data_IF_463430582838
#
_entry.id   IF_463430582838
#
_cell.length_a   1.000
_cell.length_b   1.000
_cell.length_c   1.000
_cell.angle_alpha   90.00
_cell.angle_beta   90.00
_cell.angle_gamma   90.00
#
_symmetry.space_group_name_H-M   'P 1'
#
loop_
_entity.id
_entity.type
_entity.pdbx_description
1 polymer ?
#
# COMPACT_ATOMS: atom_id res chain seq x y z
N UNK A 1 -3.31 47.48 22.94
CA UNK A 1 -2.89 46.48 21.88
C UNK A 1 -4.09 45.47 21.51
N UNK A 2 -3.68 45.27 20.52
CA UNK A 2 -5.20 44.43 19.73
C UNK A 2 -4.43 42.96 19.71
N UNK A 3 -4.86 41.86 20.47
CA UNK A 3 -4.40 40.73 19.91
C UNK A 3 -5.20 40.20 18.82
N UNK A 4 -5.36 40.60 17.62
CA UNK A 4 -5.49 40.14 16.24
C UNK A 4 -4.62 38.94 15.86
N UNK A 5 -4.60 37.51 16.44
CA UNK A 5 -3.67 36.74 15.99
C UNK A 5 -4.54 36.41 14.14
N UNK A 6 -3.45 37.17 13.79
CA UNK A 6 -3.95 36.52 12.07
C UNK A 6 -4.06 34.70 12.08
N UNK A 7 -5.11 34.58 12.00
CA UNK A 7 -5.57 32.80 11.89
C UNK A 7 -5.44 32.65 10.07
N UNK A 8 -3.82 31.69 9.88
CA UNK A 8 -3.21 32.01 8.85
C UNK A 8 -4.41 30.85 8.46
N UNK A 9 -4.88 31.70 7.14
CA UNK A 9 -6.15 30.65 6.62
C UNK A 9 -5.13 29.43 5.81
N UNK A 10 -4.49 28.22 6.35
CA UNK A 10 -4.47 26.88 5.72
C UNK A 10 -5.01 27.00 4.11
N UNK A 11 -4.38 26.83 3.52
CA UNK A 11 -5.01 26.59 1.78
C UNK A 11 -5.53 25.24 2.48
N UNK A 12 -7.13 24.86 1.77
CA UNK A 12 -7.41 23.64 1.65
C UNK A 12 -6.85 22.79 0.97
N UNK A 13 -6.86 21.14 1.85
CA UNK A 13 -5.59 19.98 1.48
C UNK A 13 -6.48 18.91 1.33
N UNK A 14 -5.95 18.60 0.11
CA UNK A 14 -6.69 17.02 -0.15
C UNK A 14 -6.10 16.04 1.48
N UNK A 15 -7.12 15.05 1.16
CA UNK A 15 -6.33 13.81 2.05
C UNK A 15 -5.22 13.31 1.81
N UNK A 16 -4.51 13.03 0.66
CA UNK A 16 -3.40 12.59 0.35
C UNK A 16 -2.44 13.53 0.56
N UNK A 17 -2.46 15.31 0.43
CA UNK A 17 -1.89 16.00 1.16
C UNK A 17 -1.57 16.01 2.40
N UNK A 18 -2.94 15.80 3.33
CA UNK A 18 -2.72 15.76 5.00
C UNK A 18 -2.26 14.30 5.27
N UNK A 19 -2.10 13.62 4.65
CA UNK A 19 -1.58 12.42 4.99
C UNK A 19 0.15 12.58 4.94
N UNK A 20 0.42 13.04 3.68
CA UNK A 20 2.28 13.62 3.25
C UNK A 20 2.52 13.89 4.19
N UNK A 21 1.83 15.22 4.75
CA UNK A 21 3.24 16.36 5.52
C UNK A 21 2.49 15.65 7.29
N UNK A 22 1.78 15.16 7.31
CA UNK A 22 1.72 14.36 8.77
C UNK A 22 3.16 13.49 9.17
N UNK A 23 3.42 12.38 7.57
CA UNK A 23 4.61 11.49 7.77
C UNK A 23 5.65 11.79 7.08
N UNK A 24 5.64 13.21 6.75
CA UNK A 24 7.01 14.17 6.53
C UNK A 24 7.94 14.76 7.23
N UNK A 25 9.16 13.83 7.60
CA UNK A 25 10.31 14.14 8.24
C UNK A 25 11.23 15.14 8.05
N UNK A 26 11.79 15.07 6.91
CA UNK A 26 12.75 15.59 6.13
C UNK A 26 12.92 16.39 4.54
N UNK A 27 13.34 17.17 4.21
CA UNK A 27 13.34 16.98 2.55
C UNK A 27 15.04 17.04 2.36
N UNK A 28 15.44 16.72 0.59
CA UNK A 28 16.50 16.63 0.59
C UNK A 28 16.52 17.80 -0.68
N UNK A 29 18.00 18.41 -1.29
CA UNK A 29 17.78 19.11 -2.02
C UNK A 29 17.29 18.71 -3.57
N UNK A 30 17.16 17.00 -4.01
CA UNK A 30 16.75 16.42 -5.16
C UNK A 30 15.24 16.53 -5.20
N UNK A 31 14.36 17.46 -3.98
CA UNK A 31 12.94 17.33 -4.08
C UNK A 31 12.60 16.47 -3.38
N UNK A 32 13.18 15.44 -2.53
CA UNK A 32 12.34 14.21 -2.03
C UNK A 32 11.95 14.55 -0.73
N UNK A 33 11.30 14.18 0.06
CA UNK A 33 10.32 13.81 1.25
C UNK A 33 11.00 12.44 1.81
N UNK A 34 11.69 12.55 3.13
CA UNK A 34 11.83 11.20 3.64
C UNK A 34 10.45 11.34 4.89
N UNK A 35 9.49 9.98 4.39
CA UNK A 35 8.45 10.09 5.19
C UNK A 35 8.38 8.82 6.08
N UNK A 36 8.07 9.00 7.13
CA UNK A 36 7.68 7.83 7.97
C UNK A 36 6.64 6.59 7.59
N UNK A 37 7.00 5.41 7.76
CA UNK A 37 6.04 4.27 7.53
C UNK A 37 5.22 3.60 8.28
N UNK A 38 4.03 3.68 8.89
CA UNK A 38 3.11 3.41 9.76
C UNK A 38 3.33 1.58 8.96
N UNK A 39 2.97 1.32 8.03
CA UNK A 39 2.62 -0.36 8.12
C UNK A 39 3.76 -0.90 6.72
N UNK A 40 4.02 -1.64 7.15
CA UNK A 40 4.82 -2.44 6.40
C UNK A 40 4.70 -3.52 6.05
N UNK A 41 4.05 -4.39 4.79
CA UNK A 41 3.65 -5.97 4.16
C UNK A 41 4.77 -6.25 3.87
N UNK A 42 4.99 -7.57 3.56
CA UNK A 42 5.82 -8.30 3.25
C UNK A 42 5.20 -9.86 2.51
N UNK A 43 5.91 -10.29 1.10
CA UNK A 43 5.75 -10.94 0.85
C UNK A 43 6.38 -12.32 0.42
N UNK A 44 6.63 -13.40 -0.36
CA UNK A 44 7.54 -13.95 -0.83
C UNK A 44 8.62 -13.29 -1.62
N UNK A 45 8.51 -12.62 -2.50
CA UNK A 45 9.28 -11.76 -2.93
C UNK A 45 10.48 -11.12 -2.13
N UNK A 46 9.87 -10.72 -0.94
CA UNK A 46 10.29 -9.66 0.01
C UNK A 46 11.71 -10.25 0.22
N UNK A 47 12.13 -11.90 0.08
CA UNK A 47 13.45 -12.12 0.41
C UNK A 47 14.41 -11.63 -0.16
N UNK A 48 14.61 -10.79 -1.36
CA UNK A 48 15.74 -9.74 -1.95
C UNK A 48 15.99 -9.13 -0.83
N UNK A 49 15.00 -8.10 -0.27
CA UNK A 49 15.36 -7.13 0.31
C UNK A 49 15.88 -7.76 1.80
N UNK A 50 15.25 -8.81 2.40
CA UNK A 50 16.24 -9.59 3.50
C UNK A 50 17.79 -10.01 3.20
N UNK A 51 17.77 -10.28 1.92
CA UNK A 51 19.21 -10.73 1.44
C UNK A 51 19.93 -9.53 1.82
N UNK A 52 19.48 -8.33 0.90
CA UNK A 52 20.08 -7.06 0.90
C UNK A 52 20.35 -6.07 2.48
N UNK A 53 19.10 -6.45 3.30
CA UNK A 53 19.56 -6.03 5.01
C UNK A 53 20.50 -6.82 5.76
N UNK A 54 20.37 -8.05 5.87
CA UNK A 54 21.72 -9.08 6.43
C UNK A 54 22.76 -9.14 5.94
N UNK A 55 22.88 -8.46 4.36
CA UNK A 55 24.36 -8.11 3.70
C UNK A 55 25.16 -6.89 4.14
N UNK A 56 23.82 -6.08 4.93
CA UNK A 56 24.57 -4.91 5.05
C UNK A 56 24.29 -4.78 6.57
N UNK A 57 24.77 -6.11 7.40
CA UNK A 57 24.90 -6.24 8.85
C UNK A 57 23.78 -5.32 9.48
N UNK A 58 22.57 -5.27 8.82
CA UNK A 58 21.22 -4.31 9.25
C UNK A 58 20.30 -5.78 9.89
N UNK A 59 19.04 -4.64 11.12
CA UNK A 59 18.22 -5.16 11.25
C UNK A 59 17.19 -4.58 11.03
N UNK A 60 15.66 -5.59 11.04
CA UNK A 60 14.67 -4.86 11.06
C UNK A 60 14.28 -4.04 12.04
N UNK A 61 14.08 -2.81 11.92
CA UNK A 61 14.22 -1.50 12.88
C UNK A 61 12.77 -1.41 13.44
N UNK A 62 11.54 -1.98 13.31
CA UNK A 62 10.42 -1.96 13.94
C UNK A 62 9.62 -3.10 13.56
N UNK A 63 10.10 -4.51 14.16
CA UNK A 63 9.70 -5.58 13.78
C UNK A 63 7.85 -5.45 13.95
N UNK A 64 7.20 -5.08 15.09
CA UNK A 64 5.68 -4.56 15.77
C UNK A 64 5.20 -3.67 14.88
N UNK A 65 6.03 -3.08 13.36
CA UNK A 65 5.38 -2.56 12.43
C UNK A 65 5.24 -3.36 10.56
N UNK A 66 6.00 -4.40 10.49
CA UNK A 66 6.32 -5.07 9.50
C UNK A 66 5.20 -6.54 9.92
N UNK A 67 4.26 -6.82 8.97
CA UNK A 67 3.62 -8.07 8.21
C UNK A 67 3.98 -8.47 7.06
N UNK A 68 3.82 -9.93 7.55
CA UNK A 68 4.55 -11.01 6.83
C UNK A 68 3.47 -12.03 6.19
N UNK A 69 2.81 -12.19 5.15
CA UNK A 69 1.80 -12.67 4.74
C UNK A 69 2.14 -13.95 3.28
N UNK A 70 2.44 -14.90 3.38
CA UNK A 70 2.47 -15.28 1.76
C UNK A 70 1.55 -15.07 1.22
N UNK A 71 1.47 -14.95 -0.01
CA UNK A 71 0.06 -15.01 -0.70
C UNK A 71 -0.26 -15.34 -2.01
N UNK A 72 1.28 -14.51 -3.26
CA UNK A 72 1.29 -14.75 -3.95
C UNK A 72 1.48 -16.00 -4.82
N UNK A 73 2.33 -16.93 -4.22
CA UNK A 73 2.82 -18.06 -4.57
C UNK A 73 2.22 -19.34 -3.93
N UNK A 74 0.90 -18.98 -2.73
CA UNK A 74 0.36 -19.99 -2.02
C UNK A 74 -0.94 -20.67 -2.91
N UNK A 75 -0.66 -21.90 -2.57
CA UNK A 75 -1.32 -22.61 -3.23
C UNK A 75 -3.50 -22.66 -2.84
N UNK A 76 -3.96 -22.53 -3.63
CA UNK A 76 -5.58 -22.70 -3.46
C UNK A 76 -6.08 -24.02 -3.14
N UNK A 77 -5.59 -24.50 -3.17
CA UNK A 77 -5.72 -26.78 -2.52
C UNK A 77 -4.81 -27.16 -1.72
N UNK A 78 -4.73 -27.40 -0.77
CA UNK A 78 -4.28 -27.77 0.30
C UNK A 78 -3.13 -26.38 0.96
N UNK A 79 -2.64 -26.57 2.03
CA UNK A 79 -2.60 -25.60 3.38
C UNK A 79 -0.73 -26.17 3.81
N UNK A 80 -0.63 -26.86 3.81
CA UNK A 80 1.01 -27.51 4.06
C UNK A 80 1.87 -26.64 2.98
N UNK A 81 3.58 -27.16 3.16
CA UNK A 81 4.42 -26.34 2.46
C UNK A 81 4.90 -28.04 1.76
N UNK A 82 4.76 -29.27 2.26
CA UNK A 82 4.55 -30.37 1.39
C UNK A 82 3.78 -30.55 -0.28
N UNK A 83 2.55 -29.62 0.28
CA UNK A 83 1.53 -29.36 -0.64
C UNK A 83 1.74 -28.65 -2.41
N UNK A 84 3.06 -27.84 -2.43
CA UNK A 84 3.67 -27.25 -3.58
C UNK A 84 4.37 -28.68 -3.90
N UNK A 85 4.08 -28.45 -5.42
CA UNK A 85 4.25 -28.89 -6.75
C UNK A 85 5.40 -28.72 -7.30
N UNK A 86 5.71 -27.13 -7.12
CA UNK A 86 6.90 -26.76 -7.46
C UNK A 86 8.25 -25.98 -6.50
N UNK A 87 9.27 -26.63 -6.39
CA UNK A 87 10.09 -26.59 -5.46
C UNK A 87 10.45 -25.18 -5.59
N UNK A 88 10.71 -24.03 -6.27
CA UNK A 88 11.15 -22.70 -6.21
C UNK A 88 10.08 -21.97 -5.29
N UNK A 89 8.95 -21.95 -6.22
CA UNK A 89 7.58 -21.31 -4.82
C UNK A 89 7.59 -21.90 -3.37
N UNK A 90 7.78 -23.07 -3.41
CA UNK A 90 8.11 -23.51 -1.80
C UNK A 90 9.27 -23.30 -1.31
N UNK A 91 10.72 -22.69 -1.67
CA UNK A 91 11.49 -22.64 -1.36
C UNK A 91 10.98 -20.68 -1.34
N UNK A 92 10.94 -20.14 -1.86
CA UNK A 92 9.95 -18.64 -1.62
C UNK A 92 8.85 -18.56 -0.47
N UNK A 93 8.44 -19.42 -0.49
CA UNK A 93 7.27 -19.11 1.09
C UNK A 93 8.40 -19.34 2.33
N UNK A 94 9.29 -20.49 1.82
CA UNK A 94 9.69 -21.04 3.36
C UNK A 94 11.27 -19.64 3.79
N UNK A 95 11.57 -18.75 2.99
CA UNK A 95 12.28 -17.85 2.98
C UNK A 95 11.77 -16.72 3.67
N UNK A 96 10.16 -16.25 3.21
CA UNK A 96 9.30 -15.10 3.79
C UNK A 96 9.31 -15.84 5.37
N UNK A 97 8.90 -17.25 5.37
CA UNK A 97 8.34 -17.53 6.83
C UNK A 97 9.66 -17.74 8.06
N UNK A 98 11.16 -17.71 7.06
CA UNK A 98 12.36 -17.97 8.12
C UNK A 98 12.79 -16.92 8.25
N UNK A 99 12.35 -15.62 7.20
CA UNK A 99 13.17 -14.18 7.54
C UNK A 99 12.43 -13.75 8.95
N UNK A 100 10.87 -13.87 8.89
CA UNK A 100 9.57 -13.24 9.62
C UNK A 100 10.00 -13.98 11.14
N UNK A 101 10.48 -15.29 11.18
CA UNK A 101 10.66 -15.78 12.24
C UNK A 101 12.15 -15.19 13.08
N UNK A 102 12.91 -15.08 12.21
CA UNK A 102 14.31 -14.50 12.15
C UNK A 102 14.47 -13.05 12.93
N UNK A 103 13.36 -12.22 12.36
CA UNK A 103 13.07 -11.06 12.66
C UNK A 103 11.94 -10.24 13.17
N UNK A 104 11.27 -11.62 14.16
CA UNK A 104 10.34 -11.03 14.82
C UNK A 104 9.42 -10.52 14.53
N UNK A 105 8.98 -10.63 13.17
CA UNK A 105 7.37 -10.04 12.64
C UNK A 105 6.22 -10.37 13.02
N UNK A 106 5.41 -9.79 12.65
CA UNK A 106 3.82 -10.25 12.49
C UNK A 106 3.68 -11.32 11.25
N UNK A 107 3.49 -12.34 11.60
CA UNK A 107 3.45 -13.81 10.88
C UNK A 107 2.18 -13.81 10.98
N UNK A 108 1.85 -14.33 9.28
CA UNK A 108 -0.07 -14.94 9.12
C UNK A 108 0.64 -16.13 8.30
N UNK A 109 1.22 -17.46 8.56
CA UNK A 109 1.55 -18.21 7.45
C UNK A 109 0.69 -18.68 7.13
N UNK A 110 1.07 -20.07 6.60
CA UNK A 110 -0.26 -20.98 5.92
C UNK A 110 -0.67 -21.32 6.93
N UNK A 111 -0.50 -21.54 8.01
CA UNK A 111 -1.59 -22.41 8.91
C UNK A 111 -2.51 -21.75 9.73
N UNK A 112 -2.02 -20.29 9.76
CA UNK A 112 -3.10 -19.03 10.45
C UNK A 112 -4.51 -19.19 9.95
N UNK A 113 -5.12 -18.67 10.48
CA UNK A 113 -7.03 -18.78 9.88
C UNK A 113 -7.12 -17.47 9.40
N UNK A 114 -6.02 -16.25 9.59
CA UNK A 114 -6.40 -14.87 9.42
C UNK A 114 -5.33 -14.90 7.72
N UNK A 115 -4.71 -15.95 7.24
CA UNK A 115 -4.17 -15.57 6.40
C UNK A 115 -4.94 -15.59 5.37
N UNK A 116 -4.69 -14.85 4.08
CA UNK A 116 -4.78 -14.43 2.26
C UNK A 116 -4.26 -13.52 1.70
N UNK A 117 -4.60 -13.07 0.98
CA UNK A 117 -4.00 -11.63 -0.12
C UNK A 117 -4.14 -10.48 0.92
N UNK A 118 -2.54 -10.32 0.96
CA UNK A 118 -2.21 -9.18 1.88
C UNK A 118 -3.10 -7.96 1.58
N UNK A 119 -3.31 -7.84 0.74
CA UNK A 119 -3.99 -6.35 0.71
C UNK A 119 -5.69 -6.32 0.80
N UNK A 120 -6.14 -7.73 1.42
CA UNK A 120 -7.43 -7.97 2.07
C UNK A 120 -7.55 -8.42 3.74
N UNK A 121 -6.09 -9.08 3.65
CA UNK A 121 -5.80 -9.31 5.15
C UNK A 121 -5.42 -8.24 5.64
N UNK A 122 -4.68 -7.21 5.51
CA UNK A 122 -4.61 -5.71 5.86
C UNK A 122 -5.64 -5.04 6.49
N UNK A 123 -6.68 -4.83 5.79
CA UNK A 123 -7.66 -4.30 6.04
C UNK A 123 -8.84 -5.01 7.12
N UNK A 124 -9.08 -6.46 6.72
CA UNK A 124 -9.73 -7.18 7.57
C UNK A 124 -9.53 -7.34 8.98
N UNK A 125 -8.12 -7.40 9.17
CA UNK A 125 -7.66 -7.32 10.33
C UNK A 125 -7.10 -6.31 11.31
N UNK A 126 -8.00 -5.37 10.55
CA UNK A 126 -7.76 -4.05 11.21
C UNK A 126 -5.99 -3.14 11.15
N UNK A 127 -5.27 -4.03 10.55
CA UNK A 127 -3.81 -3.57 10.40
C UNK A 127 -3.75 -2.22 9.61
N UNK A 128 -4.72 -2.00 8.40
CA UNK A 128 -4.81 -0.83 7.47
C UNK A 128 -5.57 0.14 8.41
N UNK A 129 -5.15 1.17 8.49
CA UNK A 129 -6.30 2.57 9.21
C UNK A 129 -6.34 3.54 8.41
N UNK A 130 -7.37 4.24 8.56
CA UNK A 130 -7.31 5.67 7.95
C UNK A 130 -5.94 6.66 8.28
N UNK A 131 -5.45 7.19 7.72
CA UNK A 131 -4.16 8.50 7.90
C UNK A 131 -3.22 7.77 8.01
N UNK A 132 -3.11 6.76 7.67
CA UNK A 132 -1.47 5.81 7.48
C UNK A 132 -0.74 5.74 6.61
N UNK A 133 0.63 6.17 6.33
CA UNK A 133 1.47 5.91 5.26
C UNK A 133 1.80 4.34 5.16
N UNK A 134 1.87 3.57 4.01
CA UNK A 134 1.78 1.81 4.00
C UNK A 134 2.69 1.33 2.88
N UNK A 135 3.36 0.71 3.25
CA UNK A 135 4.01 0.03 1.69
C UNK A 135 4.27 -1.51 1.80
N UNK A 136 4.47 -1.84 0.62
CA UNK A 136 4.87 -3.69 0.44
C UNK A 136 5.59 -3.76 -1.35
N UNK A 137 6.30 -4.44 -1.23
CA UNK A 137 6.45 -4.80 -2.30
C UNK A 137 6.00 -5.13 -3.94
N UNK A 138 4.63 -4.83 -3.46
CA UNK A 138 3.40 -4.92 -4.35
C UNK A 138 3.06 -3.84 -4.94
N UNK A 139 2.87 -3.81 -6.34
CA UNK A 139 1.99 -2.07 -7.19
C UNK A 139 0.46 -2.27 -6.74
N UNK A 140 -0.16 -3.23 -6.48
CA UNK A 140 -1.63 -3.23 -5.79
C UNK A 140 -1.80 -2.72 -4.43
N UNK A 141 -0.60 -2.54 -3.61
CA UNK A 141 -0.93 -1.74 -2.53
C UNK A 141 -1.55 -0.25 -2.41
N UNK A 142 -1.81 0.51 -3.14
CA UNK A 142 -2.86 1.15 -3.89
C UNK A 142 -4.29 1.17 -3.10
N UNK A 143 -4.55 -0.33 -2.38
CA UNK A 143 -5.82 -0.98 -2.54
C UNK A 143 -6.53 -0.29 -0.97
N UNK A 144 -5.10 -0.33 -0.21
CA UNK A 144 -5.09 0.35 1.33
C UNK A 144 -5.95 1.53 0.91
N UNK A 145 -5.92 2.39 0.29
CA UNK A 145 -6.33 3.64 -0.01
C UNK A 145 -7.89 3.74 0.36
N UNK A 146 -8.36 2.56 -0.02
CA UNK A 146 -10.14 2.70 -0.11
C UNK A 146 -10.43 2.76 1.56
N UNK A 147 -9.53 2.52 2.81
CA UNK A 147 -9.43 3.01 3.93
C UNK A 147 -8.99 4.43 4.46
N UNK A 148 -8.45 4.79 3.69
CA UNK A 148 -8.12 6.44 3.65
C UNK A 148 -6.24 6.64 4.07
N UNK A 149 -5.98 5.04 4.05
CA UNK A 149 -4.47 5.37 4.08
C UNK A 149 -3.65 5.58 2.44
N UNK A 150 -2.38 6.29 2.79
CA UNK A 150 -1.73 6.54 1.59
C UNK A 150 -1.10 5.58 1.74
N UNK A 151 -1.05 4.95 0.32
CA UNK A 151 -0.81 2.91 0.38
C UNK A 151 -0.17 2.74 -1.13
N UNK A 152 0.73 2.45 -1.03
CA UNK A 152 2.08 2.79 -2.72
C UNK A 152 2.91 1.62 -2.50
N UNK A 153 3.07 0.46 -3.73
CA UNK A 153 4.46 -0.57 -4.25
C UNK A 153 5.52 0.57 -3.92
N UNK A 154 6.42 -0.58 -3.41
CA UNK A 154 7.88 -0.20 -3.50
C UNK A 154 8.98 -1.20 -4.47
N UNK A 155 10.41 -0.87 -4.80
CA UNK A 155 11.16 -1.72 -5.04
C UNK A 155 12.05 -2.49 -4.37
N UNK A 156 12.46 -3.52 -4.35
CA UNK A 156 13.33 -4.25 -3.14
C UNK A 156 14.60 -3.65 -2.85
N UNK A 157 15.09 -2.69 -2.88
CA UNK A 157 15.98 -2.24 -2.51
C UNK A 157 15.21 -0.58 -1.52
N UNK A 158 14.09 -0.12 -1.86
CA UNK A 158 13.08 0.29 -0.59
C UNK A 158 12.73 -0.46 0.32
N UNK A 159 12.26 -1.45 0.32
CA UNK A 159 11.91 -2.42 0.58
C UNK A 159 12.98 -2.90 2.15
N UNK A 160 13.86 -2.90 1.61
CA UNK A 160 15.36 -2.87 2.56
C UNK A 160 15.78 -1.71 3.10
N UNK A 161 15.36 -0.55 2.88
CA UNK A 161 15.59 0.65 3.10
C UNK A 161 14.78 0.85 4.77
N UNK A 162 13.18 0.49 4.25
CA UNK A 162 11.77 0.68 4.95
C UNK A 162 12.42 -0.66 5.97
N UNK A 163 12.52 -1.60 6.00
CA UNK A 163 13.18 -2.62 7.65
C UNK A 163 14.39 -1.87 7.83
N UNK A 164 15.08 -1.10 7.54
CA UNK A 164 16.16 -1.39 7.93
C UNK A 164 16.15 0.39 9.04
N UNK A 165 14.83 1.26 8.60
CA UNK A 165 14.95 2.86 8.78
C UNK A 165 13.70 3.05 9.40
N UNK A 166 12.64 2.18 8.69
CA UNK A 166 11.05 2.57 9.26
C UNK A 166 11.04 4.26 8.39
N UNK A 167 12.08 4.45 7.26
CA UNK A 167 11.41 5.54 6.58
C UNK A 167 11.52 5.68 5.42
N UNK A 168 11.00 6.45 4.14
CA UNK A 168 11.29 6.03 2.91
C UNK A 168 11.33 7.07 2.35
N UNK A 169 12.71 7.61 1.41
CA UNK A 169 12.63 8.88 0.60
C UNK A 169 11.64 8.74 -0.65
N UNK A 170 10.76 10.05 -0.95
CA UNK A 170 9.79 9.74 -2.31
C UNK A 170 10.19 11.26 -2.98
N UNK A 171 9.91 11.79 -3.85
CA UNK A 171 9.26 12.88 -4.71
C UNK A 171 7.80 12.66 -4.32
N UNK A 172 7.22 13.81 -4.19
CA UNK A 172 6.20 13.81 -3.70
C UNK A 172 4.99 13.84 -5.18
N UNK A 173 4.10 13.15 -5.40
CA UNK A 173 3.26 13.25 -6.30
C UNK A 173 2.29 14.24 -6.47
N UNK A 174 1.85 14.25 -7.53
CA UNK A 174 0.52 15.68 -7.38
C UNK A 174 -0.64 14.63 -7.21
N UNK A 175 -1.54 15.77 -6.73
CA UNK A 175 -3.12 15.10 -6.81
C UNK A 175 -3.91 15.25 -7.99
N UNK A 176 -4.63 13.88 -7.97
CA UNK A 176 -5.67 14.06 -9.14
C UNK A 176 -6.75 13.97 -8.57
N UNK A 177 -8.04 14.63 -8.69
CA UNK A 177 -9.12 13.96 -8.73
C UNK A 177 -10.57 13.99 -9.85
N UNK A 178 -10.40 13.14 -9.79
CA UNK A 178 -11.63 12.22 -10.23
C UNK A 178 -13.29 12.41 -9.84
N UNK A 179 -14.05 12.54 -10.16
CA UNK A 179 -15.37 13.05 -10.03
C UNK A 179 -16.64 12.09 -10.92
N UNK A 180 -16.90 11.18 -10.41
CA UNK A 180 -18.00 9.91 -10.65
C UNK A 180 -19.48 10.30 -10.29
N UNK A 181 -20.00 11.60 -11.22
CA UNK A 181 -21.52 11.47 -10.76
C UNK A 181 -22.32 11.12 -11.10
N UNK A 182 -24.02 10.85 -10.97
CA UNK A 182 -25.07 10.06 -10.62
C UNK A 182 -24.94 8.81 -10.14
N UNK A 183 -25.73 7.95 -10.38
CA UNK A 183 -25.88 6.40 -9.94
C UNK A 183 -24.94 5.77 -11.15
N UNK A 184 -25.01 4.41 -10.31
CA UNK A 184 -24.39 2.99 -10.50
C UNK A 184 -25.64 2.89 -11.60
N UNK A 185 -25.45 2.40 -12.77
CA UNK A 185 -26.91 1.47 -13.54
C UNK A 185 -27.24 0.33 -12.79
N UNK A 186 -28.09 -1.03 -12.96
CA UNK A 186 -28.13 -2.25 -12.63
C UNK A 186 -26.84 -2.48 -13.27
N UNK A 187 -26.42 -3.78 -12.60
CA UNK A 187 -25.32 -4.57 -13.20
C UNK A 187 -24.06 -3.88 -13.60
N UNK A 188 -23.47 -2.73 -13.56
CA UNK A 188 -22.57 -1.78 -13.45
C UNK A 188 -21.68 -2.18 -11.70
N UNK A 189 -20.47 -2.76 -11.87
CA UNK A 189 -19.97 -3.36 -10.91
C UNK A 189 -18.85 -2.23 -10.41
N UNK A 190 -18.11 -2.17 -9.50
CA UNK A 190 -16.81 -1.10 -9.61
C UNK A 190 -15.74 -1.06 -10.22
N UNK A 191 -15.55 -2.57 -10.78
CA UNK A 191 -14.69 -2.97 -11.71
C UNK A 191 -14.66 -2.03 -13.43
N UNK A 192 -16.13 -2.04 -13.75
CA UNK A 192 -16.59 -1.80 -14.47
C UNK A 192 -16.22 0.04 -14.60
N UNK A 193 -16.18 0.66 -13.39
CA UNK A 193 -16.15 2.11 -13.33
C UNK A 193 -14.83 2.51 -13.44
N UNK A 194 -13.79 1.54 -12.78
CA UNK A 194 -12.67 2.14 -12.75
C UNK A 194 -12.11 1.23 -14.32
N UNK A 195 -12.53 0.78 -14.73
CA UNK A 195 -12.21 0.21 -16.18
C UNK A 195 -12.32 1.65 -17.26
N UNK A 196 -13.93 1.95 -17.08
CA UNK A 196 -14.05 3.23 -17.73
C UNK A 196 -13.24 4.68 -17.23
N UNK A 197 -13.14 4.66 -16.10
CA UNK A 197 -11.75 5.96 -16.06
C UNK A 197 -10.42 5.44 -16.77
N UNK A 198 -10.08 4.44 -16.39
CA UNK A 198 -8.72 3.53 -17.01
C UNK A 198 -8.47 4.36 -18.69
N UNK A 199 -10.27 3.65 -19.08
CA UNK A 199 -10.69 3.82 -20.43
C UNK A 199 -11.05 5.56 -21.04
N UNK A 200 -11.08 6.36 -20.33
CA UNK A 200 -11.15 7.88 -20.59
C UNK A 200 -9.94 8.27 -20.88
N UNK A 201 -8.89 8.45 -19.28
CA UNK A 201 -8.10 8.47 -19.07
C UNK A 201 -6.43 8.41 -19.44
N UNK A 202 -6.64 7.02 -20.58
CA UNK A 202 -5.70 5.92 -20.39
C UNK A 202 -4.76 5.11 -19.63
N UNK A 203 -4.02 4.38 -20.05
CA UNK A 203 -2.86 3.65 -18.61
C UNK A 203 -2.10 4.19 -18.07
N UNK A 204 -1.75 5.47 -18.61
CA UNK A 204 -0.72 6.21 -17.95
C UNK A 204 -1.12 7.45 -17.63
N UNK A 205 -2.54 7.81 -17.71
CA UNK A 205 -3.30 9.21 -17.47
C UNK A 205 -2.88 9.53 -15.99
N UNK A 206 -2.51 8.77 -15.01
CA UNK A 206 -2.83 8.39 -13.94
C UNK A 206 -1.04 9.06 -13.38
N UNK A 207 -0.37 8.98 -14.40
CA UNK A 207 1.11 8.85 -14.17
C UNK A 207 1.64 10.10 -12.96
N UNK A 208 2.73 9.68 -12.20
CA UNK A 208 3.25 10.78 -11.00
C UNK A 208 1.53 11.48 -10.54
N UNK A 209 0.82 10.78 -10.46
CA UNK A 209 -0.34 11.22 -9.27
C UNK A 209 -0.74 10.23 -8.52
N UNK A 210 -1.54 10.54 -7.21
CA UNK A 210 -2.00 10.22 -6.24
C UNK A 210 -3.83 10.81 -6.77
N UNK A 211 -4.57 9.66 -6.98
CA UNK A 211 -6.18 9.84 -7.37
C UNK A 211 -6.97 9.71 -6.42
N UNK A 212 -7.71 10.67 -6.07
CA UNK A 212 -8.70 10.94 -5.60
C UNK A 212 -10.00 10.66 -5.80
N UNK A 213 -10.56 9.43 -5.33
CA UNK A 213 -11.85 9.09 -6.46
C UNK A 213 -13.08 10.34 -5.80
N UNK A 214 -14.11 10.52 -6.08
CA UNK A 214 -14.93 11.36 -5.62
C UNK A 214 -16.49 11.47 -6.29
N UNK A 215 -17.08 12.19 -5.86
CA UNK A 215 -18.83 12.59 -6.76
C UNK A 215 -19.36 11.06 -5.86
N UNK A 216 -20.95 11.31 -6.42
CA UNK A 216 -21.92 10.44 -5.86
C UNK A 216 -21.42 8.92 -6.11
N UNK A 217 -21.66 8.53 -7.24
CA UNK A 217 -20.98 6.99 -7.46
C UNK A 217 -20.48 6.12 -6.77
N UNK A 218 -19.40 7.35 -6.30
CA UNK A 218 -18.15 6.83 -5.10
C UNK A 218 -18.26 6.57 -3.88
N UNK A 219 -19.47 7.81 -3.33
CA UNK A 219 -20.11 7.79 -2.15
C UNK A 219 -20.83 6.46 -1.92
N UNK A 220 -21.53 6.18 -2.90
CA UNK A 220 -22.47 5.21 -2.78
C UNK A 220 -21.63 3.66 -2.91
N UNK A 221 -20.38 3.54 -2.83
CA UNK A 221 -19.90 2.41 -2.87
C UNK A 221 -19.42 1.22 -1.78
N UNK A 222 -19.70 -0.03 -1.32
CA UNK A 222 -19.52 -0.37 -0.69
C UNK A 222 -17.47 -0.16 -0.38
N UNK A 223 -17.75 -0.89 0.52
CA UNK A 223 -15.63 -1.07 1.14
C UNK A 223 -15.20 -1.71 -0.27
N UNK A 224 -15.85 -3.10 -0.33
CA UNK A 224 -15.12 -3.70 -0.97
C UNK A 224 -15.07 -3.20 -2.61
N UNK A 225 -16.05 -2.84 -3.04
CA UNK A 225 -15.98 -2.31 -4.26
C UNK A 225 -15.10 -0.84 -4.13
N UNK A 226 -15.01 -0.24 -3.37
CA UNK A 226 -13.86 0.80 -2.92
C UNK A 226 -12.01 0.05 -3.13
N UNK A 227 -12.10 -1.23 -2.39
CA UNK A 227 -10.62 -1.27 -2.58
C UNK A 227 -10.43 -2.14 -3.90
N UNK A 228 -11.59 -2.41 -4.62
CA UNK A 228 -11.46 -2.52 -5.86
C UNK A 228 -10.89 -1.57 -7.08
N UNK A 229 -11.51 -0.44 -6.77
CA UNK A 229 -11.30 1.16 -7.79
C UNK A 229 -9.71 1.55 -7.05
N UNK A 230 -9.20 1.60 -6.05
CA UNK A 230 -8.27 1.67 -5.59
C UNK A 230 -6.88 0.64 -5.55
N UNK A 231 -7.45 -0.47 -5.92
CA UNK A 231 -6.81 -1.16 -6.31
C UNK A 231 -6.28 -0.92 -7.44
N UNK A 232 -6.92 -0.99 -8.36
CA UNK A 232 -6.58 -0.08 -10.17
C UNK A 232 -6.24 0.56 -10.19
N UNK A 233 -5.95 1.42 -9.59
CA UNK A 233 -5.85 2.96 -9.97
C UNK A 233 -3.79 2.45 -10.39
N UNK A 234 -3.50 1.37 -10.62
CA UNK A 234 -2.37 1.42 -10.77
C UNK A 234 -1.76 0.62 -12.23
N UNK A 235 -3.15 0.64 -12.70
CA UNK A 235 -3.24 0.31 -14.19
C UNK A 235 -3.89 1.76 -14.79
N UNK A 236 -3.81 2.60 -14.28
CA UNK A 236 -3.57 4.07 -14.78
C UNK A 236 -2.57 4.98 -14.33
N UNK A 237 -1.76 3.75 -13.87
CA UNK A 237 -0.21 4.53 -13.91
C UNK A 237 -0.22 5.26 -12.70
N UNK A 238 -0.98 5.57 -12.15
CA UNK A 238 -1.41 6.34 -11.10
C UNK A 238 0.00 5.88 -9.59
N UNK A 239 0.36 6.18 -8.43
CA UNK A 239 1.07 5.90 -7.80
C UNK A 239 0.29 5.24 -6.38
N UNK A 240 -0.60 6.12 -6.09
CA UNK A 240 -1.50 5.56 -5.26
C UNK A 240 -3.53 5.72 -5.45
N UNK A 241 -4.37 5.36 -5.32
CA UNK A 241 -5.52 5.78 -5.19
C UNK A 241 -6.59 5.84 -3.71
#
# INVERSE_FOLDING_TARGET
>A
MSFYEEIEMTRPQSLFEKIWEQHSIASNEAGQTLLFIDRHYCHELSFHAFNMLHGNDRKVRHPARTFAIPDHYTPTSGLKISDYVNDDTRALVKNLVSNAKQNKLNLFDLNDKRRGIIHVVGPEQGITQPGMAIVCGDSHTSTHGALGGLAFGIGASDVSHVLATQTLWQPKPKSMRVNVKGNRSIGVTAKDVILGIIGKIGAAGGSGHVIEYAGQAIRNLSIEDRLTVCNMSIEAGARAG
#
